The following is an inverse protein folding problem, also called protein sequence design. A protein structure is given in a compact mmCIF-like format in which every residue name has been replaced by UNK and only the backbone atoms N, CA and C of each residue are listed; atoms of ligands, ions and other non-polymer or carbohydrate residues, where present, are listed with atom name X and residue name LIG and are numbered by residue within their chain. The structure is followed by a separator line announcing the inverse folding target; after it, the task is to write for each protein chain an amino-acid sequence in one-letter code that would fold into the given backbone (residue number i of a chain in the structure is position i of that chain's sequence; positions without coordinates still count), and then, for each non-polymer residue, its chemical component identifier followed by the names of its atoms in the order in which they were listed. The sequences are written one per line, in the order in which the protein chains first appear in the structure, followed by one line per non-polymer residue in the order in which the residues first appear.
data_IF_769338417963
#
_entry.id   IF_769338417963
#
_cell.length_a   1.000
_cell.length_b   1.000
_cell.length_c   1.000
_cell.angle_alpha   90.00
_cell.angle_beta   90.00
_cell.angle_gamma   90.00
#
_symmetry.space_group_name_H-M   'P 1'
#
loop_
_entity.id
_entity.type
_entity.pdbx_description
1 polymer ?
#
# COMPACT_ATOMS: atom_id res chain seq x y z
N UNK A 1 11.74 8.37 2.60
CA UNK A 1 10.34 8.95 2.97
C UNK A 1 10.43 9.41 3.71
N UNK A 2 10.65 8.94 5.42
CA UNK A 2 10.24 9.96 6.29
C UNK A 2 10.98 11.82 5.85
N UNK A 3 11.88 11.92 5.53
CA UNK A 3 11.54 13.13 5.05
C UNK A 3 10.75 14.00 4.20
N UNK A 4 10.04 13.47 3.37
CA UNK A 4 9.18 13.80 2.43
C UNK A 4 7.61 13.28 3.70
N UNK A 5 7.30 12.57 4.54
CA UNK A 5 6.48 12.59 5.09
C UNK A 5 6.36 13.71 6.45
N UNK A 6 7.74 14.45 6.95
CA UNK A 6 7.75 15.11 7.40
C UNK A 6 7.32 16.89 6.85
N UNK A 7 7.49 16.54 5.77
CA UNK A 7 7.16 18.12 4.89
C UNK A 7 5.07 17.94 5.08
N UNK A 8 4.64 16.47 5.56
CA UNK A 8 2.98 17.12 5.70
C UNK A 8 2.74 16.33 6.43
N UNK A 9 2.91 16.59 7.98
CA UNK A 9 2.46 16.48 9.64
C UNK A 9 1.36 15.66 9.46
N UNK A 10 0.17 16.67 8.74
CA UNK A 10 -0.73 15.93 9.00
C UNK A 10 -1.25 14.96 8.11
N UNK A 11 -0.67 14.69 7.10
CA UNK A 11 -0.98 13.85 5.66
C UNK A 11 -0.86 12.08 6.51
N UNK A 12 -2.76 11.57 5.92
CA UNK A 12 -2.75 10.05 5.72
C UNK A 12 -1.92 9.33 4.81
N UNK A 13 -0.72 8.40 5.42
CA UNK A 13 0.02 7.87 5.24
C UNK A 13 -0.29 6.78 3.79
N UNK A 14 -0.45 6.38 2.81
CA UNK A 14 -0.73 5.08 2.32
C UNK A 14 0.19 4.71 0.83
N UNK A 15 0.42 3.52 1.50
CA UNK A 15 1.47 2.62 0.49
C UNK A 15 0.39 2.12 -0.69
N UNK A 16 0.35 2.50 -1.72
CA UNK A 16 -0.48 2.10 -3.23
C UNK A 16 0.27 1.35 -4.21
N UNK A 17 -0.45 0.01 -4.54
CA UNK A 17 0.34 -0.75 -5.04
C UNK A 17 -0.69 -1.75 -5.98
N UNK A 18 -0.66 -1.98 -7.05
CA UNK A 18 -1.52 -2.61 -7.71
C UNK A 18 -1.07 -4.02 -7.79
N UNK A 19 -0.24 -4.99 -7.35
CA UNK A 19 0.05 -6.22 -6.89
C UNK A 19 -0.37 -6.79 -5.91
N UNK A 20 -0.95 -7.92 -5.86
CA UNK A 20 -1.30 -8.83 -4.78
C UNK A 20 -0.98 -8.43 -3.29
N UNK A 21 -1.10 -7.94 -2.11
CA UNK A 21 -1.04 -8.09 -0.45
C UNK A 21 0.07 -8.69 -0.30
N UNK A 22 0.30 -9.82 -1.11
CA UNK A 22 1.74 -10.88 -0.56
C UNK A 22 2.56 -11.06 -1.31
N UNK A 23 2.32 -9.94 -2.35
CA UNK A 23 3.63 -9.58 -3.38
C UNK A 23 3.74 -8.29 -4.09
N UNK A 24 4.70 -7.73 -5.03
CA UNK A 24 5.17 -6.83 -4.36
C UNK A 24 6.21 -6.38 -3.56
N UNK A 25 6.54 -4.71 -3.47
CA UNK A 25 7.39 -4.41 -2.35
C UNK A 25 6.68 -4.09 -0.95
N UNK A 26 5.05 -4.50 -0.59
CA UNK A 26 4.93 -4.04 0.09
C UNK A 26 5.68 -4.87 1.52
N UNK A 27 5.61 -6.01 1.57
CA UNK A 27 6.49 -7.15 2.59
C UNK A 27 7.76 -6.61 3.16
N UNK A 28 8.76 -5.77 2.21
CA UNK A 28 9.69 -5.26 2.22
C UNK A 28 9.52 -3.90 3.13
N UNK A 29 8.76 -3.25 2.62
CA UNK A 29 8.65 -1.64 3.11
C UNK A 29 7.94 -2.05 4.29
N UNK A 30 7.37 -2.33 4.42
CA UNK A 30 6.54 -2.96 6.03
C UNK A 30 7.27 -3.65 6.92
N UNK A 31 8.25 -4.61 6.54
CA UNK A 31 9.24 -4.80 7.44
C UNK A 31 10.42 -3.83 7.67
N UNK A 32 11.06 -3.14 6.61
CA UNK A 32 12.26 -2.18 6.71
C UNK A 32 11.23 -0.92 7.72
N UNK A 33 10.14 -0.24 7.37
CA UNK A 33 9.60 0.63 8.22
C UNK A 33 9.11 -0.10 9.57
N UNK A 34 8.64 -0.90 10.08
CA UNK A 34 9.02 -1.20 11.82
C UNK A 34 10.74 -1.97 12.27
N UNK A 35 11.53 -2.58 11.48
CA UNK A 35 12.75 -2.29 12.24
C UNK A 35 13.51 -1.07 11.73
N UNK A 36 13.23 -0.44 10.96
CA UNK A 36 14.03 1.14 11.48
C UNK A 36 13.49 2.40 12.03
N UNK A 37 11.93 2.25 12.21
CA UNK A 37 10.90 3.53 12.60
C UNK A 37 10.44 2.66 14.14
N UNK A 38 10.62 1.30 14.33
CA UNK A 38 9.87 1.00 15.48
C UNK A 38 8.63 0.59 15.85
N UNK A 39 7.79 0.52 14.59
CA UNK A 39 6.24 0.41 14.31
C UNK A 39 6.36 0.72 12.95
N UNK A 40 4.70 0.64 13.03
CA UNK A 40 4.23 0.38 11.04
C UNK A 40 3.78 1.49 10.77
N UNK A 41 4.92 2.54 10.63
CA UNK A 41 4.40 3.98 10.22
C UNK A 41 6.06 4.78 10.86
N UNK A 42 5.62 6.17 10.20
CA UNK A 42 6.80 7.24 10.80
C UNK A 42 5.92 7.99 11.93
N UNK A 43 6.42 7.94 13.07
CA UNK A 43 6.13 8.77 14.21
C UNK A 43 4.39 8.05 14.95
N UNK A 44 3.70 8.99 15.03
CA UNK A 44 2.64 8.35 15.40
C UNK A 44 1.62 8.14 14.25
N UNK A 45 2.16 8.42 12.98
CA UNK A 45 1.13 8.18 11.68
C UNK A 45 1.71 6.56 10.90
N UNK A 46 0.62 5.86 10.77
CA UNK A 46 0.77 4.74 10.31
C UNK A 46 0.28 4.47 8.93
N UNK A 47 1.30 3.46 8.24
CA UNK A 47 2.06 3.37 6.98
C UNK A 47 0.46 2.29 6.60
N UNK A 48 -0.18 3.13 5.81
CA UNK A 48 -1.36 1.56 5.85
C UNK A 48 -1.18 1.69 4.04
N UNK A 49 -1.83 0.14 4.06
CA UNK A 49 -1.72 -0.84 2.02
C UNK A 49 -2.95 -0.24 1.87
N UNK A 50 -2.96 0.07 0.68
CA UNK A 50 -4.08 -0.46 -0.63
C UNK A 50 -3.55 -0.77 -1.65
N UNK A 51 -3.96 -2.30 -1.87
CA UNK A 51 -3.55 -3.04 -2.40
C UNK A 51 -4.25 -4.37 -2.90
N UNK A 52 -4.40 -4.93 -4.18
CA UNK A 52 -5.31 -6.15 -4.85
C UNK A 52 -5.20 -7.01 -3.64
N UNK A 53 -6.13 -8.22 -3.41
CA UNK A 53 -6.08 -8.83 -2.27
C UNK A 53 -4.99 -10.09 -2.38
N UNK A 54 -4.74 -10.91 -1.46
CA UNK A 54 -3.83 -11.85 -1.37
C UNK A 54 -4.37 -12.81 -2.61
N UNK A 55 -3.02 -13.26 -3.11
CA UNK A 55 -3.60 -13.94 -4.43
C UNK A 55 -2.03 -15.05 -5.04
N UNK A 56 -2.26 -16.06 -5.37
CA UNK A 56 -1.13 -17.04 -5.89
C UNK A 56 -1.30 -16.79 -7.12
N UNK A 57 -1.44 -15.86 -7.86
CA UNK A 57 -1.33 -15.45 -9.07
C UNK A 57 -1.01 -14.06 -9.38
N UNK A 58 0.09 -13.32 -10.16
CA UNK A 58 -0.12 -12.17 -9.80
C UNK A 58 -1.21 -10.95 -10.52
N UNK A 59 -2.12 -11.70 -11.17
CA UNK A 59 -3.25 -10.58 -11.96
C UNK A 59 -4.16 -11.87 -11.75
N UNK A 60 -5.49 -11.71 -12.65
CA UNK A 60 -6.21 -12.11 -12.62
C UNK A 60 -6.69 -12.74 -14.20
N UNK A 61 -6.52 -13.90 -14.39
CA UNK A 61 -6.26 -13.96 -16.07
C UNK A 61 -7.66 -13.48 -16.79
N UNK A 62 -8.98 -12.93 -16.40
CA UNK A 62 -9.71 -12.54 -17.13
C UNK A 62 -9.74 -10.60 -16.99
N UNK A 63 -9.96 -10.05 -18.34
CA UNK A 63 -9.33 -8.83 -18.53
C UNK A 63 -10.66 -7.76 -17.64
N UNK A 64 -11.55 -8.07 -17.80
CA UNK A 64 -13.18 -7.33 -17.04
C UNK A 64 -12.36 -7.12 -15.42
N UNK A 65 -12.34 -8.30 -14.96
CA UNK A 65 -12.25 -8.20 -13.81
C UNK A 65 -11.02 -7.71 -13.50
N UNK A 66 -9.88 -7.67 -14.43
CA UNK A 66 -8.53 -6.86 -13.89
C UNK A 66 -8.40 -5.59 -13.78
N UNK A 67 -9.84 -5.01 -14.82
CA UNK A 67 -10.05 -3.52 -14.88
C UNK A 67 -10.89 -3.11 -13.74
N UNK A 68 -11.89 -3.78 -13.01
CA UNK A 68 -12.84 -3.61 -12.13
C UNK A 68 -11.86 -3.91 -10.99
N UNK A 69 -10.86 -4.68 -11.11
CA UNK A 69 -10.07 -4.44 -9.80
C UNK A 69 -8.98 -3.30 -9.67
N UNK A 70 -8.78 -3.15 -10.56
CA UNK A 70 -8.07 -1.47 -10.89
C UNK A 70 -8.48 -0.14 -10.47
N UNK A 71 -9.76 -0.29 -10.97
CA UNK A 71 -10.85 0.92 -10.35
C UNK A 71 -11.23 0.94 -9.00
N UNK A 72 -11.41 0.23 -8.42
CA UNK A 72 -11.49 -0.66 -7.01
C UNK A 72 -10.58 0.09 -6.12
N UNK A 73 -9.29 -0.38 -6.39
CA UNK A 73 -8.07 0.15 -5.80
C UNK A 73 -7.78 1.87 -5.98
N UNK A 74 -7.90 2.07 -7.35
CA UNK A 74 -7.80 3.68 -7.45
C UNK A 74 -8.73 4.33 -6.37
N UNK A 75 -10.15 3.96 -6.33
CA UNK A 75 -11.15 4.31 -5.24
C UNK A 75 -11.01 4.33 -4.09
N UNK A 76 -10.20 3.00 -3.89
CA UNK A 76 -9.84 2.80 -1.91
C UNK A 76 -8.46 3.81 -1.40
N UNK A 77 -7.91 4.30 -2.68
CA UNK A 77 -6.89 4.83 -2.35
C UNK A 77 -7.13 6.20 -2.17
N UNK A 78 -7.89 6.55 -3.00
CA UNK A 78 -8.73 8.53 -3.29
C UNK A 78 -9.52 8.37 -1.97
N UNK A 79 -10.10 7.34 -1.32
CA UNK A 79 -11.90 7.77 -0.39
C UNK A 79 -11.21 7.49 1.50
N UNK A 80 -9.68 7.34 1.20
CA UNK A 80 -9.49 6.88 2.92
C UNK A 80 -8.82 8.10 3.70
#
# INVERSE_FOLDING_TARGET
MLAEANKHPNANLLWVQDEPANQGPWSHVALRTSEQHGGKGFGSRILRRVSRRATASPATGNHHLHEDEQKALMLEAFTR
#
